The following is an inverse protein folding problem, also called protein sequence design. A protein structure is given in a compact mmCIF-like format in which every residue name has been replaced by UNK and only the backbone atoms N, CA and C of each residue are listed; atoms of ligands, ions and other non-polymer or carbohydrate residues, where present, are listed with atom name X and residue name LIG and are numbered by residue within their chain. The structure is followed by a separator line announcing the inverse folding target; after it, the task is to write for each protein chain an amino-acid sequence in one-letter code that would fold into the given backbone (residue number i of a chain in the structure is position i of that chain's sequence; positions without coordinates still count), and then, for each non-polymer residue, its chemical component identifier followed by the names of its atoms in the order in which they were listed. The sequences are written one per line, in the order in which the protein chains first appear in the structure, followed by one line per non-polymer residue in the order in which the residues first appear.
data_IF_091850843078
#
_entry.id   IF_091850843078
#
_cell.length_a   1.000
_cell.length_b   1.000
_cell.length_c   1.000
_cell.angle_alpha   90.00
_cell.angle_beta   90.00
_cell.angle_gamma   90.00
#
_symmetry.space_group_name_H-M   'P 1'
#
loop_
_entity.id
_entity.type
_entity.pdbx_description
1 polymer ?
#
# COMPACT_ATOMS: atom_id res chain seq x y z
N UNK A 1 -38.09 -11.15 -35.25
CA UNK A 1 -37.15 -12.09 -34.41
C UNK A 1 -35.96 -12.25 -34.32
N UNK A 2 -35.76 -11.57 -33.13
CA UNK A 2 -34.07 -11.09 -32.84
C UNK A 2 -33.34 -12.27 -33.12
N UNK A 3 -32.11 -12.56 -33.77
CA UNK A 3 -31.36 -12.91 -34.18
C UNK A 3 -29.87 -12.90 -33.39
N UNK A 4 -29.77 -13.49 -31.84
CA UNK A 4 -28.77 -13.08 -31.24
C UNK A 4 -27.72 -14.16 -31.79
N UNK A 5 -26.96 -13.71 -31.92
CA UNK A 5 -25.74 -14.44 -32.23
C UNK A 5 -25.09 -15.19 -31.61
N UNK A 6 -25.39 -16.87 -32.29
CA UNK A 6 -24.47 -17.88 -31.62
C UNK A 6 -23.10 -17.50 -31.08
N UNK A 7 -22.84 -17.60 -29.92
CA UNK A 7 -21.03 -17.59 -29.42
C UNK A 7 -20.50 -18.72 -29.46
N UNK A 8 -19.28 -18.38 -30.30
CA UNK A 8 -18.60 -20.04 -30.03
C UNK A 8 -18.73 -20.52 -28.86
N UNK A 9 -18.20 -21.46 -28.85
CA UNK A 9 -18.26 -22.73 -27.69
C UNK A 9 -17.44 -22.54 -26.95
N UNK A 10 -16.23 -22.09 -27.30
CA UNK A 10 -15.05 -21.39 -26.10
C UNK A 10 -15.06 -19.90 -25.85
N UNK A 11 -16.10 -18.91 -26.41
CA UNK A 11 -16.17 -17.89 -25.92
C UNK A 11 -16.16 -17.69 -24.43
N UNK A 12 -17.24 -18.31 -23.64
CA UNK A 12 -16.55 -17.63 -21.95
C UNK A 12 -15.07 -18.00 -21.65
N UNK A 13 -14.66 -19.43 -21.48
CA UNK A 13 -13.42 -19.22 -21.73
C UNK A 13 -12.30 -18.36 -22.15
N UNK A 14 -12.37 -18.11 -22.91
CA UNK A 14 -11.77 -16.94 -23.63
C UNK A 14 -12.00 -15.66 -22.99
N UNK A 15 -13.32 -15.17 -22.49
CA UNK A 15 -13.71 -13.90 -21.81
C UNK A 15 -13.18 -14.35 -20.37
N UNK A 16 -13.00 -15.74 -19.45
CA UNK A 16 -12.58 -15.33 -18.33
C UNK A 16 -11.24 -15.39 -17.98
N UNK A 17 -10.21 -16.17 -19.34
CA UNK A 17 -8.88 -15.87 -19.59
C UNK A 17 -8.59 -14.51 -19.42
N UNK A 18 -9.15 -13.18 -20.30
CA UNK A 18 -9.19 -12.11 -20.42
C UNK A 18 -9.35 -11.02 -19.55
N UNK A 19 -10.65 -11.43 -18.55
CA UNK A 19 -10.66 -11.25 -17.28
C UNK A 19 -9.53 -11.13 -16.26
N UNK A 20 -8.96 -12.51 -16.35
CA UNK A 20 -7.81 -12.60 -15.37
C UNK A 20 -6.75 -11.84 -15.92
N UNK A 21 -6.39 -12.09 -17.05
CA UNK A 21 -5.31 -10.89 -17.65
C UNK A 21 -5.44 -9.42 -17.19
N UNK A 22 -6.61 -8.89 -17.29
CA UNK A 22 -6.80 -7.68 -16.97
C UNK A 22 -6.37 -7.09 -15.49
N UNK A 23 -7.20 -8.09 -14.75
CA UNK A 23 -6.93 -8.20 -13.28
C UNK A 23 -5.76 -8.43 -13.15
N UNK A 24 -4.76 -9.27 -13.49
CA UNK A 24 -3.59 -9.52 -12.89
C UNK A 24 -2.61 -8.25 -13.48
N UNK A 25 -2.81 -7.39 -14.62
CA UNK A 25 -2.22 -5.94 -15.40
C UNK A 25 -2.66 -4.97 -14.55
N UNK A 26 -3.77 -4.99 -14.12
CA UNK A 26 -4.27 -4.06 -12.83
C UNK A 26 -3.27 -3.90 -11.68
N UNK A 27 -3.52 -5.29 -10.77
CA UNK A 27 -2.95 -5.14 -9.65
C UNK A 27 -1.36 -5.12 -9.78
N UNK A 28 -0.62 -5.61 -10.97
CA UNK A 28 0.99 -5.16 -11.13
C UNK A 28 1.08 -3.59 -11.53
N UNK A 29 0.42 -2.92 -11.87
CA UNK A 29 0.17 -1.74 -12.21
C UNK A 29 0.42 -0.58 -10.61
N UNK A 30 -0.88 -1.28 -9.70
CA UNK A 30 -1.43 -0.69 -8.79
C UNK A 30 0.06 -0.40 -7.79
N UNK A 31 1.00 -2.20 -7.74
CA UNK A 31 1.89 -2.46 -6.84
C UNK A 31 3.17 -1.15 -7.17
N UNK A 32 3.30 -0.97 -8.35
CA UNK A 32 4.31 -0.15 -9.13
C UNK A 32 3.69 0.99 -8.04
N UNK A 33 2.91 1.48 -8.53
CA UNK A 33 2.56 2.88 -7.33
C UNK A 33 2.35 2.93 -6.54
N UNK A 34 2.39 2.01 -5.63
CA UNK A 34 1.74 1.99 -4.24
C UNK A 34 3.46 1.66 -3.77
N UNK A 35 4.09 1.64 -4.28
CA UNK A 35 5.74 1.51 -3.65
C UNK A 35 6.36 2.91 -3.84
N UNK A 36 5.92 3.69 -4.99
CA UNK A 36 6.48 5.06 -5.67
C UNK A 36 5.80 6.00 -4.59
N UNK A 37 4.49 5.88 -3.83
CA UNK A 37 3.78 6.19 -3.01
C UNK A 37 4.45 6.25 -2.01
N UNK A 38 4.67 4.90 -1.40
CA UNK A 38 5.51 4.67 0.28
C UNK A 38 6.87 5.13 -0.54
N UNK A 39 7.87 5.60 -1.30
CA UNK A 39 8.97 5.86 -1.20
C UNK A 39 8.63 7.40 -1.12
N UNK A 40 7.85 8.02 -1.54
CA UNK A 40 7.79 9.40 -1.85
C UNK A 40 7.40 10.06 -0.22
N UNK A 41 6.67 8.96 0.57
CA UNK A 41 5.93 9.21 2.27
C UNK A 41 7.56 9.13 2.73
N UNK A 42 8.19 8.07 2.31
CA UNK A 42 9.70 8.07 2.93
C UNK A 42 10.12 8.78 3.04
N UNK A 43 10.79 9.56 1.84
CA UNK A 43 11.67 10.83 1.55
C UNK A 43 10.80 12.07 2.38
N UNK A 44 9.60 12.37 2.48
CA UNK A 44 9.13 13.11 3.03
C UNK A 44 9.56 13.41 4.62
N UNK A 45 9.24 12.05 4.73
CA UNK A 45 9.35 11.73 6.62
C UNK A 45 10.85 11.93 6.86
N UNK A 46 11.89 11.60 6.03
CA UNK A 46 13.10 11.66 6.37
C UNK A 46 13.51 12.88 6.44
N UNK A 47 12.85 13.72 4.86
CA UNK A 47 13.23 15.28 4.94
C UNK A 47 12.75 15.83 6.27
N UNK A 48 11.82 15.61 6.98
CA UNK A 48 11.19 16.63 8.30
C UNK A 48 11.89 15.93 9.79
N UNK A 49 12.41 14.61 9.56
CA UNK A 49 13.52 14.08 10.79
C UNK A 49 14.63 14.94 10.39
N UNK A 50 15.60 15.20 8.76
CA UNK A 50 16.94 15.77 8.76
C UNK A 50 16.91 17.49 9.36
N UNK A 51 15.54 17.82 9.07
CA UNK A 51 15.13 19.29 9.44
C UNK A 51 14.80 19.54 10.60
N UNK A 52 14.26 18.55 11.14
CA UNK A 52 14.33 18.73 13.15
C UNK A 52 15.42 18.45 13.65
N UNK A 53 16.32 17.60 13.22
CA UNK A 53 17.82 17.76 14.06
C UNK A 53 18.65 18.98 13.52
N UNK A 54 18.53 19.69 12.55
CA UNK A 54 19.54 20.75 12.11
C UNK A 54 18.93 21.93 12.64
N UNK A 55 17.33 21.96 12.57
CA UNK A 55 16.88 23.25 12.74
C UNK A 55 15.68 23.36 14.00
N UNK A 56 15.75 22.05 14.61
CA UNK A 56 15.12 22.18 15.71
C UNK A 56 13.21 22.37 15.84
N UNK A 57 13.26 21.83 14.24
CA UNK A 57 11.66 21.89 13.78
C UNK A 57 11.31 21.32 15.40
N UNK A 58 10.07 22.14 15.81
CA UNK A 58 8.82 21.51 16.41
C UNK A 58 7.78 20.92 15.89
N UNK A 59 6.27 20.18 16.46
CA UNK A 59 5.28 20.05 16.22
C UNK A 59 4.77 21.15 15.27
N UNK A 60 4.68 22.20 15.86
CA UNK A 60 3.92 23.52 15.10
C UNK A 60 4.09 23.77 13.33
N UNK A 61 5.83 23.57 12.89
CA UNK A 61 6.43 23.56 11.40
C UNK A 61 5.49 22.04 10.72
N UNK A 62 5.66 20.84 11.53
CA UNK A 62 4.37 20.13 11.04
C UNK A 62 2.96 19.84 10.34
N UNK A 63 2.43 20.78 11.59
CA UNK A 63 0.69 21.46 11.53
C UNK A 63 0.45 22.07 10.08
N UNK A 64 1.70 23.55 10.42
CA UNK A 64 1.76 24.41 9.23
C UNK A 64 2.19 23.67 7.46
N UNK A 65 2.94 22.89 7.98
CA UNK A 65 3.51 21.72 6.73
C UNK A 65 2.23 21.07 6.02
N UNK A 66 1.62 20.37 6.91
CA UNK A 66 0.24 19.44 6.36
C UNK A 66 -0.65 20.58 6.15
N UNK A 67 -0.78 21.20 6.52
CA UNK A 67 -1.78 23.10 5.74
C UNK A 67 -1.50 23.34 4.61
N UNK A 68 -0.46 23.17 4.08
CA UNK A 68 0.58 24.23 2.92
C UNK A 68 0.72 22.63 2.24
N UNK A 69 0.45 21.81 1.87
CA UNK A 69 0.75 20.51 1.48
C UNK A 69 -0.58 20.28 0.64
N UNK A 70 -1.35 20.40 1.52
CA UNK A 70 -3.22 20.33 1.32
C UNK A 70 -3.32 21.35 0.37
N UNK A 71 -2.95 22.61 0.74
CA UNK A 71 -3.49 23.23 0.04
C UNK A 71 -3.19 23.73 -1.38
N UNK A 72 -1.26 23.15 -1.70
CA UNK A 72 -0.94 22.55 -2.80
C UNK A 72 -1.61 21.61 -3.57
N UNK A 73 -1.75 20.65 -3.18
CA UNK A 73 -2.80 18.94 -3.65
C UNK A 73 -4.18 19.11 -2.74
N UNK A 74 -5.07 19.57 -3.35
CA UNK A 74 -6.56 19.16 -2.47
C UNK A 74 -6.86 17.89 -2.38
N UNK A 75 -6.44 17.30 -3.68
CA UNK A 75 -6.58 15.89 -3.99
C UNK A 75 -6.33 15.10 -3.10
N UNK A 76 -5.09 14.93 -2.67
CA UNK A 76 -3.97 13.84 -1.95
C UNK A 76 -4.85 13.97 -0.81
N UNK A 77 -5.38 12.79 -0.02
CA UNK A 77 -5.60 12.68 1.42
C UNK A 77 -4.30 12.49 2.38
N UNK A 78 -3.23 12.07 1.35
CA UNK A 78 -2.40 11.78 2.38
C UNK A 78 -1.09 12.71 2.82
N UNK A 79 -1.24 13.74 2.81
CA UNK A 79 -0.82 14.81 3.69
C UNK A 79 -1.81 15.54 4.95
N UNK A 80 -2.43 14.52 5.45
CA UNK A 80 -2.80 15.19 6.98
C UNK A 80 -1.55 15.03 7.90
N UNK A 81 -1.77 15.80 8.96
CA UNK A 81 -1.29 15.78 10.30
C UNK A 81 -0.60 14.69 10.55
N UNK A 82 -1.44 14.27 10.87
CA UNK A 82 -1.66 11.96 11.34
C UNK A 82 -0.54 11.28 10.74
N UNK A 83 -0.49 11.72 9.02
CA UNK A 83 0.27 10.85 7.59
C UNK A 83 1.62 11.55 7.86
N UNK A 84 1.79 13.35 7.98
CA UNK A 84 3.45 13.37 8.45
C UNK A 84 4.00 12.55 9.45
N UNK A 85 3.70 12.84 10.94
CA UNK A 85 3.37 11.57 12.13
C UNK A 85 4.26 10.56 11.33
N UNK A 86 3.10 9.79 10.84
CA UNK A 86 3.29 8.67 10.43
C UNK A 86 4.65 8.36 9.36
N UNK A 87 4.98 9.22 8.36
CA UNK A 87 5.42 9.38 7.31
C UNK A 87 7.44 9.47 8.11
N UNK A 88 7.63 10.50 9.42
CA UNK A 88 8.24 10.41 10.02
C UNK A 88 8.74 9.15 10.21
N UNK A 89 7.96 8.38 11.72
CA UNK A 89 7.58 7.26 12.11
C UNK A 89 8.28 6.05 11.51
N UNK A 90 7.82 6.06 10.29
CA UNK A 90 8.28 5.47 9.11
C UNK A 90 9.85 5.55 8.57
N UNK A 91 10.14 6.67 8.32
CA UNK A 91 11.31 6.90 8.12
C UNK A 91 12.51 6.84 8.60
N UNK A 92 11.99 6.85 10.34
CA UNK A 92 12.65 6.26 11.20
C UNK A 92 13.24 4.71 11.68
N UNK A 93 12.05 4.18 11.61
CA UNK A 93 11.87 2.39 11.45
C UNK A 93 12.50 1.76 10.28
N UNK A 94 12.67 1.98 9.00
CA UNK A 94 13.61 1.87 7.98
C UNK A 94 14.26 2.34 6.85
N UNK A 95 15.24 1.84 6.87
CA UNK A 95 16.24 2.34 5.49
C UNK A 95 15.18 2.58 4.10
N UNK A 96 15.56 3.57 3.62
CA UNK A 96 14.90 3.71 2.36
C UNK A 96 14.77 2.42 1.24
N UNK A 97 16.47 1.81 1.38
CA UNK A 97 15.87 0.56 0.72
C UNK A 97 15.05 -0.61 0.92
N UNK A 98 14.89 -0.57 2.25
CA UNK A 98 13.57 -1.57 2.87
C UNK A 98 12.57 -1.49 1.89
N UNK A 99 12.18 -0.16 1.14
CA UNK A 99 10.92 0.07 0.58
C UNK A 99 11.35 -0.60 -1.18
N UNK A 100 12.58 -0.85 -1.24
CA UNK A 100 12.50 -1.31 -2.87
C UNK A 100 12.70 -2.64 -3.15
N UNK A 101 13.77 -3.21 -1.61
CA UNK A 101 14.22 -4.77 -2.00
C UNK A 101 13.01 -5.66 -0.69
N UNK A 102 12.12 -5.26 0.09
CA UNK A 102 12.21 -5.99 0.98
C UNK A 102 9.82 -5.83 0.80
N UNK A 103 9.18 -6.56 1.18
CA UNK A 103 7.86 -7.00 1.25
C UNK A 103 6.89 -5.29 2.38
N UNK A 104 7.70 -4.69 2.68
CA UNK A 104 7.23 -3.32 3.38
C UNK A 104 6.77 -2.18 2.23
N UNK A 105 7.30 -2.84 1.33
CA UNK A 105 7.21 -1.45 -0.09
C UNK A 105 6.56 -1.81 -1.16
N UNK A 106 5.63 -3.29 -0.54
CA UNK A 106 4.74 -4.29 -1.42
C UNK A 106 3.55 -4.11 -0.83
N UNK A 107 3.19 -3.99 0.20
CA UNK A 107 2.01 -3.43 1.01
C UNK A 107 1.38 -2.21 1.42
N UNK A 108 0.25 -1.92 1.21
CA UNK A 108 -0.63 -0.67 1.62
C UNK A 108 -0.07 0.12 2.47
N UNK A 109 -0.37 1.24 2.77
CA UNK A 109 0.44 2.07 3.04
C UNK A 109 -0.24 2.39 4.95
N UNK A 110 -2.19 2.06 4.75
CA UNK A 110 -2.73 1.36 5.77
C UNK A 110 -2.14 0.26 7.00
N UNK A 111 -1.20 -0.63 6.36
CA UNK A 111 -0.62 -1.68 6.63
C UNK A 111 0.77 -1.54 7.48
N UNK A 112 1.36 -0.90 6.66
CA UNK A 112 2.76 0.14 7.14
C UNK A 112 2.79 0.78 8.40
N UNK A 113 1.44 1.53 8.51
CA UNK A 113 1.00 1.95 9.73
C UNK A 113 0.58 0.84 10.50
N UNK A 114 0.12 0.30 10.77
CA UNK A 114 -0.56 -0.72 11.47
C UNK A 114 1.38 -1.15 12.48
N UNK A 115 1.52 -1.92 11.61
CA UNK A 115 3.13 -2.17 11.93
C UNK A 115 4.14 -1.58 12.63
N UNK A 116 4.37 -0.13 12.49
CA UNK A 116 5.00 0.66 13.41
C UNK A 116 4.30 1.23 14.50
N UNK A 117 2.63 1.17 14.57
CA UNK A 117 2.33 1.38 15.77
C UNK A 117 2.05 0.17 17.05
N UNK A 118 2.39 -0.67 16.38
CA UNK A 118 1.91 -2.35 17.11
C UNK A 118 3.12 -2.88 17.48
N UNK A 119 4.74 -2.28 17.13
CA UNK A 119 5.83 -3.47 16.75
C UNK A 119 7.05 -2.12 17.05
N UNK A 120 7.82 -2.40 17.92
CA UNK A 120 8.97 -2.00 18.21
C UNK A 120 10.35 -2.69 17.83
N UNK A 121 10.17 -4.01 17.55
CA UNK A 121 10.95 -4.68 17.24
C UNK A 121 10.77 -4.64 15.80
N UNK A 122 12.34 -4.67 14.68
CA UNK A 122 12.78 -4.82 13.54
C UNK A 122 11.96 -5.71 13.08
N UNK A 123 12.61 -6.63 13.31
CA UNK A 123 12.53 -8.12 13.33
C UNK A 123 11.22 -8.60 12.83
N UNK A 124 10.51 -8.34 13.95
CA UNK A 124 9.11 -8.43 14.10
C UNK A 124 8.16 -7.80 13.19
N UNK A 125 8.42 -6.03 12.59
CA UNK A 125 7.79 -5.90 11.30
C UNK A 125 8.15 -5.93 10.75
N UNK A 126 9.32 -6.90 9.64
CA UNK A 126 9.83 -7.11 8.78
C UNK A 126 9.46 -8.50 8.38
N UNK A 127 8.68 -9.80 9.33
CA UNK A 127 8.34 -10.65 9.55
C UNK A 127 6.82 -10.42 9.24
N UNK A 128 5.99 -9.51 9.72
CA UNK A 128 4.77 -9.25 9.53
C UNK A 128 4.38 -8.77 8.23
N UNK A 129 5.31 -8.07 7.66
CA UNK A 129 5.31 -7.52 6.31
C UNK A 129 5.50 -8.81 5.36
N UNK A 130 6.28 -9.31 5.35
CA UNK A 130 6.50 -10.68 4.96
C UNK A 130 5.46 -11.24 4.94
N UNK A 131 4.76 -11.27 5.87
CA UNK A 131 3.75 -12.51 6.11
C UNK A 131 2.58 -11.83 5.73
N UNK A 132 2.13 -10.82 5.45
CA UNK A 132 1.24 -9.99 5.15
C UNK A 132 1.05 -10.02 3.62
N UNK A 133 2.24 -9.64 3.09
CA UNK A 133 2.61 -9.76 1.20
C UNK A 133 2.46 -11.46 0.52
N UNK A 134 2.93 -11.98 1.58
CA UNK A 134 3.05 -13.85 1.23
C UNK A 134 1.45 -14.00 0.60
N UNK A 135 1.17 -14.13 2.64
CA UNK A 135 -0.46 -14.70 2.64
C UNK A 135 -1.68 -13.84 2.10
N UNK A 136 -1.23 -12.73 1.57
CA UNK A 136 -2.58 -11.68 1.04
C UNK A 136 -3.33 -11.42 2.32
N UNK A 137 -2.86 -11.11 3.19
CA UNK A 137 -3.30 -10.27 4.53
C UNK A 137 -4.74 -9.56 4.20
N UNK A 138 -5.37 -9.36 4.87
CA UNK A 138 -5.99 -7.73 5.25
C UNK A 138 -5.44 -6.67 6.22
N UNK A 139 -5.62 -5.45 6.21
CA UNK A 139 -5.39 -5.07 7.24
C UNK A 139 -5.94 -5.40 9.16
N UNK A 140 -7.19 -6.10 8.80
CA UNK A 140 -7.89 -6.41 10.09
C UNK A 140 -6.91 -7.64 10.33
N UNK A 141 -6.68 -8.80 9.27
CA UNK A 141 -5.93 -9.95 9.67
C UNK A 141 -4.79 -9.47 10.33
N UNK A 142 -4.34 -9.14 9.33
CA UNK A 142 -2.35 -8.53 10.08
C UNK A 142 -2.46 -8.06 11.50
N UNK A 143 -3.78 -7.36 11.61
CA UNK A 143 -3.75 -6.46 13.25
C UNK A 143 -4.06 -7.46 13.87
N UNK A 144 -4.87 -8.91 13.64
CA UNK A 144 -5.35 -9.68 14.45
C UNK A 144 -4.05 -11.21 14.60
N UNK A 145 -3.42 -11.12 13.75
CA UNK A 145 -2.23 -11.72 13.94
C UNK A 145 -0.93 -11.40 14.78
N UNK A 146 -0.93 -10.33 14.53
CA UNK A 146 0.29 -9.22 15.26
C UNK A 146 -0.60 -9.36 16.85
N UNK A 147 -1.46 -9.30 17.18
CA UNK A 147 -2.41 -9.09 18.46
C UNK A 147 -2.01 -10.50 19.15
N UNK A 148 -2.29 -11.48 18.31
CA UNK A 148 -1.65 -13.03 18.93
C UNK A 148 -0.31 -13.77 18.40
N UNK A 149 0.27 -12.48 18.46
CA UNK A 149 1.47 -13.24 18.63
C UNK A 149 2.35 -14.29 17.70
N UNK A 150 1.67 -14.17 16.28
CA UNK A 150 1.71 -15.18 15.25
C UNK A 150 3.52 -15.53 15.41
N UNK A 151 4.17 -14.55 15.04
CA UNK A 151 5.78 -14.66 15.02
C UNK A 151 6.55 -15.87 16.18
N UNK A 152 5.70 -15.61 17.16
CA UNK A 152 6.60 -16.29 18.54
C UNK A 152 5.90 -17.69 18.24
N UNK A 153 4.61 -17.76 17.52
CA UNK A 153 4.19 -19.40 17.57
C UNK A 153 4.52 -20.07 16.52
N UNK A 154 5.06 -19.46 15.27
CA UNK A 154 5.53 -19.97 14.04
C UNK A 154 6.68 -20.44 14.05
N UNK A 155 7.62 -19.36 14.98
CA UNK A 155 9.16 -19.23 14.78
C UNK A 155 9.56 -17.90 14.44
N UNK A 156 10.47 -17.34 14.13
CA UNK A 156 10.95 -16.31 13.85
C UNK A 156 12.02 -16.71 12.35
N UNK A 157 11.49 -17.57 11.87
CA UNK A 157 12.25 -18.03 10.50
C UNK A 157 12.15 -16.69 9.39
N UNK A 158 13.51 -15.97 8.98
CA UNK A 158 13.39 -14.40 8.37
C UNK A 158 12.26 -15.80 7.08
N UNK A 159 11.67 -15.43 6.24
CA UNK A 159 11.05 -16.35 5.43
C UNK A 159 11.76 -15.60 4.06
N UNK A 160 12.37 -16.43 3.44
CA UNK A 160 13.39 -16.29 2.03
C UNK A 160 12.07 -16.31 1.23
N UNK A 161 12.40 -14.90 1.49
CA UNK A 161 11.54 -13.83 0.34
C UNK A 161 11.11 -14.49 -1.14
N UNK A 162 11.25 -15.10 -1.60
CA UNK A 162 10.80 -15.42 -2.93
C UNK A 162 9.13 -14.98 -3.91
N UNK A 163 9.60 -14.90 -5.12
CA UNK A 163 9.01 -13.94 -6.21
C UNK A 163 7.57 -14.46 -6.19
N UNK A 164 6.83 -15.04 -5.29
CA UNK A 164 5.34 -15.43 -5.40
C UNK A 164 4.44 -14.27 -5.16
N UNK A 165 4.39 -13.88 -6.68
CA UNK A 165 3.12 -12.65 -6.66
C UNK A 165 1.89 -13.05 -5.73
N UNK A 166 1.20 -12.67 -4.65
CA UNK A 166 -0.05 -12.98 -4.15
C UNK A 166 -1.03 -13.11 -4.88
N UNK A 167 -1.79 -14.54 -5.16
CA UNK A 167 -2.73 -14.63 -6.17
C UNK A 167 -3.78 -13.00 -6.22
N UNK A 168 -4.25 -12.61 -7.53
CA UNK A 168 -4.78 -11.35 -8.01
C UNK A 168 -6.11 -11.18 -7.30
N UNK A 169 -6.55 -12.05 -6.70
CA UNK A 169 -7.83 -12.26 -5.67
C UNK A 169 -7.60 -12.24 -4.25
N UNK A 170 -6.34 -11.81 -3.76
CA UNK A 170 -6.05 -12.11 -2.45
C UNK A 170 -7.05 -10.67 -2.26
N UNK A 171 -7.43 -10.60 -0.59
CA UNK A 171 -7.95 -9.39 0.49
C UNK A 171 -6.28 -8.42 0.60
N UNK A 172 -5.49 -8.60 0.05
CA UNK A 172 -4.25 -7.46 0.05
C UNK A 172 -4.34 -7.07 -1.27
N UNK A 173 -4.41 -7.86 -2.61
CA UNK A 173 -4.29 -7.43 -3.65
C UNK A 173 -5.78 -6.40 -4.24
N UNK A 174 -6.93 -6.69 -3.31
CA UNK A 174 -7.69 -5.82 -3.27
C UNK A 174 -7.88 -4.39 -2.99
N UNK A 175 -7.51 -4.89 -1.84
CA UNK A 175 -6.96 -3.38 -0.71
C UNK A 175 -5.94 -2.75 -1.59
N UNK A 176 -4.86 -3.17 -2.35
CA UNK A 176 -4.08 -2.58 -3.25
C UNK A 176 -5.08 -1.86 -4.46
N UNK A 177 -6.22 -1.94 -5.13
CA UNK A 177 -6.42 -1.98 -6.10
C UNK A 177 -7.50 -0.95 -5.86
N UNK A 178 -7.64 -0.79 -4.44
CA UNK A 178 -8.96 -0.13 -4.23
C UNK A 178 -8.34 0.99 -2.46
N UNK A 179 -6.82 1.37 -2.65
CA UNK A 179 -6.32 2.21 -1.68
C UNK A 179 -6.54 3.93 -2.27
N UNK A 180 -7.32 4.33 -1.67
CA UNK A 180 -7.37 5.59 -1.58
C UNK A 180 -6.34 6.64 -1.58
N UNK A 181 -5.32 6.35 -1.07
CA UNK A 181 -4.38 6.87 -1.08
C UNK A 181 -3.25 6.66 -2.52
N UNK A 182 -3.35 5.67 -3.02
CA UNK A 182 -2.84 5.48 -4.54
C UNK A 182 -3.39 5.97 -5.65
N UNK A 183 -5.17 6.34 -5.75
CA UNK A 183 -5.61 7.21 -6.32
C UNK A 183 -5.58 8.26 -6.45
N UNK A 184 -5.74 8.96 -4.99
CA UNK A 184 -4.97 9.84 -4.93
C UNK A 184 -4.02 10.70 -5.52
N UNK A 185 -2.97 9.88 -4.81
CA UNK A 185 -1.86 10.01 -5.56
C UNK A 185 -1.65 10.16 -7.27
N UNK A 186 -2.24 9.14 -7.98
CA UNK A 186 -2.46 9.09 -9.79
C UNK A 186 -3.43 10.80 -9.78
N UNK A 187 -4.11 11.39 -9.30
CA UNK A 187 -4.92 12.41 -9.28
C UNK A 187 -6.15 11.66 -9.95
N UNK A 188 -6.30 10.23 -9.49
CA UNK A 188 -7.39 9.92 -10.15
C UNK A 188 -8.99 10.05 -9.10
N UNK A 189 -9.20 10.81 -9.56
CA UNK A 189 -10.89 11.50 -8.81
C UNK A 189 -11.58 10.45 -8.94
N UNK A 190 -13.11 10.24 -7.99
CA UNK A 190 -13.85 9.49 -8.19
C UNK A 190 -15.34 9.70 -9.45
N UNK A 191 -14.52 10.84 -10.02
CA UNK A 191 -15.49 11.67 -11.33
C UNK A 191 -15.18 10.89 -12.93
N UNK A 192 -13.70 10.25 -12.43
CA UNK A 192 -13.25 9.77 -13.53
C UNK A 192 -13.82 8.34 -13.67
N UNK A 193 -13.30 7.52 -12.52
CA UNK A 193 -14.24 6.23 -12.52
C UNK A 193 -15.44 5.88 -13.00
N UNK A 194 -16.31 6.72 -12.80
CA UNK A 194 -17.98 6.66 -12.83
C UNK A 194 -18.15 7.11 -14.46
N UNK A 195 -17.46 7.78 -15.28
CA UNK A 195 -17.13 8.24 -16.72
C UNK A 195 -16.82 6.82 -17.56
N UNK A 196 -15.96 5.91 -16.71
CA UNK A 196 -15.17 5.18 -17.51
C UNK A 196 -15.98 3.24 -17.19
N UNK A 197 -16.92 3.70 -16.52
CA UNK A 197 -17.49 2.58 -16.17
C UNK A 197 -19.38 2.43 -17.18
N UNK A 198 -19.80 3.98 -17.72
CA UNK A 198 -20.83 4.21 -18.31
C UNK A 198 -20.66 3.74 -19.43
N UNK A 199 -19.44 4.12 -20.33
CA UNK A 199 -18.91 4.22 -21.91
C UNK A 199 -18.67 2.40 -22.52
#
# INVERSE_FOLDING_TARGET
MSDSPLLPDDYRDFLNHLKTQVRQARVRATRVVNTELLLLYWDIGRAILDRQAAEGWGSKVIDRLAVDLRSEFPEMRGFSRSNLHYMRKIASAWPRSAFVQQAVGQIPWGHVTVLVDRLDDQAARDWYAAAAFERGWSRNVLSHQIRNRLDQRIGAAPSNFTDHLPTGDSDLAQQLVRDPYVFDFLDLTDRVAERELEA
#
